data_IF_527015175639
#
_entry.id   IF_527015175639
#
_cell.length_a   1.000
_cell.length_b   1.000
_cell.length_c   1.000
_cell.angle_alpha   90.00
_cell.angle_beta   90.00
_cell.angle_gamma   90.00
#
_symmetry.space_group_name_H-M   'P 1'
#
loop_
_entity.id
_entity.type
_entity.pdbx_description
1 polymer ?
#
# COMPACT_ATOMS: atom_id res chain seq x y z
N UNK A 1 10.70 20.05 6.81
CA UNK A 1 11.30 18.83 7.42
C UNK A 1 9.40 17.83 7.52
N UNK A 2 9.95 17.19 6.61
CA UNK A 2 9.13 16.05 7.00
C UNK A 2 8.87 15.47 8.09
N UNK A 3 7.77 15.42 9.02
CA UNK A 3 8.40 14.15 9.92
C UNK A 3 8.19 12.98 9.65
N UNK A 4 8.61 12.24 8.82
CA UNK A 4 8.63 10.44 8.74
C UNK A 4 9.04 9.68 9.91
N UNK A 5 8.19 10.01 10.60
CA UNK A 5 7.97 8.92 12.12
C UNK A 5 7.04 7.93 11.29
N UNK A 6 7.44 7.04 11.40
CA UNK A 6 7.01 5.59 11.29
C UNK A 6 6.14 5.24 11.64
N UNK A 7 4.57 5.09 10.95
CA UNK A 7 3.78 4.15 11.33
C UNK A 7 3.19 3.17 11.93
N UNK A 8 3.37 2.71 13.11
CA UNK A 8 3.54 1.51 14.24
C UNK A 8 2.55 0.53 13.99
N UNK A 9 2.07 -0.16 13.29
CA UNK A 9 1.09 -1.43 12.91
C UNK A 9 -0.29 -2.09 13.76
N UNK A 10 0.57 -1.95 15.10
CA UNK A 10 0.24 -3.26 16.44
C UNK A 10 -0.64 -2.31 17.47
N UNK A 11 -0.99 -3.19 18.31
CA UNK A 11 -1.77 -2.40 19.27
C UNK A 11 -0.55 -2.28 20.36
N UNK A 12 -0.85 -1.25 21.73
CA UNK A 12 -0.50 -0.42 21.82
C UNK A 12 -0.03 -2.44 23.47
N UNK A 13 -0.39 -3.79 23.39
CA UNK A 13 -0.10 -4.48 23.98
C UNK A 13 0.69 -5.65 23.35
N UNK A 14 0.53 -5.40 22.14
CA UNK A 14 1.53 -6.25 20.88
C UNK A 14 2.98 -5.02 21.36
N UNK A 15 2.86 -3.90 20.89
CA UNK A 15 4.42 -2.90 21.41
C UNK A 15 4.80 -4.12 22.91
N UNK A 16 3.92 -3.91 23.88
CA UNK A 16 4.99 -4.29 25.03
C UNK A 16 5.03 -5.50 24.82
N UNK A 17 4.80 -6.59 24.55
CA UNK A 17 5.02 -7.91 24.14
C UNK A 17 6.23 -8.02 23.35
N UNK A 18 6.75 -6.77 22.55
CA UNK A 18 7.20 -6.84 21.81
C UNK A 18 8.44 -5.92 22.47
N UNK A 19 8.34 -5.09 23.35
CA UNK A 19 9.87 -4.67 23.62
C UNK A 19 9.71 -3.28 22.76
N UNK A 20 8.46 -2.42 22.34
CA UNK A 20 8.67 -1.84 20.99
C UNK A 20 7.37 -0.47 21.62
N UNK A 21 7.56 -0.17 22.84
CA UNK A 21 6.31 0.34 23.28
C UNK A 21 6.72 1.72 22.83
N UNK A 22 8.20 2.44 22.66
CA UNK A 22 8.38 3.49 22.48
C UNK A 22 8.40 4.07 20.88
N UNK A 23 8.11 3.16 19.60
CA UNK A 23 7.85 3.27 18.63
C UNK A 23 6.42 3.56 18.46
N UNK A 24 5.64 2.66 18.99
CA UNK A 24 4.42 2.23 19.61
C UNK A 24 3.41 4.17 20.25
N UNK A 25 4.37 4.50 21.31
CA UNK A 25 4.31 6.35 21.69
C UNK A 25 4.64 6.89 21.08
N UNK A 26 5.47 7.16 19.78
CA UNK A 26 5.69 7.99 18.91
C UNK A 26 4.97 8.26 17.99
N UNK A 27 4.51 6.28 16.95
CA UNK A 27 3.33 6.56 16.30
C UNK A 27 2.12 7.34 16.87
N UNK A 28 1.58 7.11 17.74
CA UNK A 28 0.24 7.12 18.56
C UNK A 28 0.25 8.65 18.60
N UNK A 29 1.36 9.37 19.29
CA UNK A 29 1.23 10.28 19.60
C UNK A 29 1.06 11.80 17.89
N UNK A 30 1.77 10.78 16.49
CA UNK A 30 1.66 11.20 15.20
C UNK A 30 0.76 10.66 14.68
N UNK A 31 -0.40 10.07 15.38
CA UNK A 31 -1.66 9.91 14.69
C UNK A 31 -2.98 10.80 15.61
N UNK A 32 -2.55 11.65 16.96
CA UNK A 32 -3.24 12.04 17.46
C UNK A 32 -2.65 13.58 16.97
N UNK A 33 -1.42 13.86 16.32
CA UNK A 33 -1.18 15.14 15.82
C UNK A 33 -1.74 15.35 14.16
N UNK A 34 -1.79 14.26 13.51
CA UNK A 34 -2.44 14.25 12.45
C UNK A 34 -3.88 14.09 12.24
N UNK A 35 -4.69 13.85 13.72
CA UNK A 35 -6.28 14.07 13.47
C UNK A 35 -6.44 15.53 13.76
N UNK A 36 -5.53 16.43 14.66
CA UNK A 36 -5.46 17.59 14.99
C UNK A 36 -5.40 18.85 13.52
N UNK A 37 -4.38 18.09 12.77
CA UNK A 37 -4.11 19.00 11.62
C UNK A 37 -5.32 18.52 10.41
N UNK A 38 -5.94 17.19 10.22
CA UNK A 38 -7.47 17.45 9.54
C UNK A 38 -8.30 18.04 10.13
N UNK A 39 -8.87 18.43 11.16
CA UNK A 39 -9.73 19.16 12.12
C UNK A 39 -9.53 20.31 11.68
N UNK A 40 -8.27 20.83 11.77
CA UNK A 40 -7.52 21.82 11.86
C UNK A 40 -7.84 22.46 10.04
N UNK A 41 -7.17 21.84 9.17
CA UNK A 41 -7.18 22.35 7.62
C UNK A 41 -8.59 22.32 7.25
N UNK A 42 -9.65 21.64 7.88
CA UNK A 42 -11.42 21.75 7.76
C UNK A 42 -11.56 22.94 8.21
N UNK A 43 -11.47 23.22 9.86
CA UNK A 43 -11.50 24.87 9.94
C UNK A 43 -11.10 26.04 9.18
N UNK A 44 -10.18 25.78 8.77
CA UNK A 44 -9.37 26.94 7.97
C UNK A 44 -9.83 27.29 6.37
N UNK A 45 -10.64 26.03 6.00
CA UNK A 45 -11.08 25.87 4.55
C UNK A 45 -12.56 25.17 4.44
N UNK A 46 -13.31 25.19 5.38
CA UNK A 46 -14.58 25.96 5.35
C UNK A 46 -15.41 26.61 5.34
N UNK A 47 -15.88 27.62 4.32
CA UNK A 47 -16.65 28.39 4.38
C UNK A 47 -18.04 28.48 5.13
N UNK A 48 -18.68 27.51 4.96
CA UNK A 48 -19.51 27.26 5.62
C UNK A 48 -20.91 26.37 4.59
N UNK A 49 -20.42 26.44 3.35
CA UNK A 49 -21.24 25.58 2.30
C UNK A 49 -20.35 24.43 1.40
N UNK A 50 -18.63 25.08 0.97
CA UNK A 50 -17.53 24.24 0.67
C UNK A 50 -16.41 23.98 1.40
N UNK A 51 -16.22 22.83 1.18
CA UNK A 51 -14.37 22.76 1.33
C UNK A 51 -13.77 23.15 0.24
N UNK A 52 -12.47 23.73 0.83
CA UNK A 52 -11.58 24.11 -0.85
C UNK A 52 -10.84 22.78 -0.91
N UNK A 53 -10.78 22.80 -2.58
CA UNK A 53 -10.47 21.51 -3.15
C UNK A 53 -9.16 21.04 -2.63
N UNK A 54 -8.17 21.86 -2.60
CA UNK A 54 -6.91 21.24 -1.85
C UNK A 54 -6.37 21.04 -0.43
N UNK A 55 -7.37 20.81 0.42
CA UNK A 55 -7.77 20.87 1.56
C UNK A 55 -6.93 19.92 2.43
N UNK A 56 -7.11 18.48 1.63
CA UNK A 56 -6.24 17.46 1.69
C UNK A 56 -4.75 17.57 1.65
N UNK A 57 -4.14 18.03 0.33
CA UNK A 57 -3.01 18.30 0.47
C UNK A 57 -2.16 18.61 1.39
N UNK A 58 -2.55 19.66 1.83
CA UNK A 58 -0.80 20.65 2.80
C UNK A 58 -1.17 19.05 4.26
N UNK A 59 -2.17 18.44 4.44
CA UNK A 59 -2.22 17.29 5.53
C UNK A 59 -1.32 16.54 5.22
N UNK A 60 -1.11 15.83 3.77
CA UNK A 60 -1.27 14.66 3.13
C UNK A 60 0.82 14.96 3.29
N UNK A 61 0.77 16.13 2.80
CA UNK A 61 2.74 16.51 2.49
C UNK A 61 3.26 16.51 3.85
N UNK A 62 2.45 16.86 5.08
CA UNK A 62 2.80 16.84 6.75
C UNK A 62 2.73 15.68 6.55
N UNK A 63 2.22 14.77 6.85
CA UNK A 63 2.20 13.33 7.53
C UNK A 63 2.03 12.01 6.86
N UNK A 64 2.03 12.07 5.39
CA UNK A 64 2.14 10.87 3.95
C UNK A 64 0.71 10.63 4.41
N UNK A 65 0.82 10.27 2.87
CA UNK A 65 -0.47 8.90 2.82
C UNK A 65 -0.88 8.16 3.48
N UNK A 66 0.03 6.95 4.05
CA UNK A 66 -0.25 6.69 5.25
C UNK A 66 -0.90 6.73 6.30
N UNK A 67 -0.31 7.17 7.15
CA UNK A 67 -0.81 8.04 8.26
C UNK A 67 -2.03 8.82 7.81
N UNK A 68 -2.19 9.22 7.06
CA UNK A 68 -3.86 10.37 6.95
C UNK A 68 -4.55 9.16 6.62
N UNK A 69 -4.49 8.18 5.39
CA UNK A 69 -5.14 7.33 5.33
C UNK A 69 -5.28 6.47 6.45
N UNK A 70 -4.58 6.15 7.22
CA UNK A 70 -4.96 5.65 8.88
C UNK A 70 -5.84 5.99 9.94
N UNK A 71 -5.77 7.55 9.95
CA UNK A 71 -6.69 8.58 11.08
C UNK A 71 -8.28 8.01 9.93
N UNK A 72 -7.86 9.10 8.93
CA UNK A 72 -9.23 8.70 8.05
C UNK A 72 -10.12 7.35 8.58
N UNK A 73 -9.88 5.92 8.52
CA UNK A 73 -9.70 4.81 8.29
C UNK A 73 -10.66 4.28 9.66
N UNK A 74 -9.56 4.83 10.52
CA UNK A 74 -10.02 4.74 11.97
C UNK A 74 -11.31 5.54 12.50
N UNK A 75 -11.40 6.72 11.83
CA UNK A 75 -12.47 7.66 12.27
C UNK A 75 -13.50 6.83 11.87
N UNK A 76 -13.64 6.96 10.34
CA UNK A 76 -14.92 6.35 9.86
C UNK A 76 -15.19 4.50 10.36
N UNK A 77 -14.60 4.32 11.01
CA UNK A 77 -15.25 2.85 11.01
C UNK A 77 -15.91 2.99 12.95
N UNK A 78 -14.87 3.62 13.53
CA UNK A 78 -15.71 4.16 14.98
C UNK A 78 -16.67 5.18 14.86
N UNK A 79 -17.01 5.95 13.63
CA UNK A 79 -18.36 6.38 13.42
C UNK A 79 -19.27 5.88 12.33
N UNK A 80 -19.38 4.69 12.27
CA UNK A 80 -19.51 3.99 11.22
C UNK A 80 -21.08 3.92 11.33
N UNK A 81 -21.95 4.09 12.60
CA UNK A 81 -22.90 4.38 12.81
C UNK A 81 -23.80 5.46 12.09
N UNK A 82 -23.37 6.92 12.04
CA UNK A 82 -23.60 8.14 11.03
C UNK A 82 -23.55 7.70 9.84
N UNK A 83 -24.94 7.69 9.45
CA UNK A 83 -25.63 8.19 8.60
C UNK A 83 -24.95 8.91 7.30
N UNK A 84 -24.55 9.77 7.64
CA UNK A 84 -24.40 11.11 6.27
C UNK A 84 -22.91 10.76 5.54
N UNK A 85 -21.90 9.75 6.06
CA UNK A 85 -20.81 9.55 5.37
C UNK A 85 -20.90 8.52 4.51
N UNK A 86 -20.88 8.91 3.25
CA UNK A 86 -20.92 8.10 2.08
C UNK A 86 -20.52 6.31 1.90
N UNK A 87 -21.43 5.78 1.48
CA UNK A 87 -21.44 3.98 1.44
C UNK A 87 -19.78 3.63 0.77
N UNK A 88 -19.39 4.61 -0.64
CA UNK A 88 -18.05 4.21 -0.87
C UNK A 88 -16.76 4.37 0.34
N UNK A 89 -17.17 5.40 0.83
CA UNK A 89 -15.85 6.16 1.65
C UNK A 89 -15.59 4.94 3.13
N UNK A 90 -17.04 4.84 3.42
CA UNK A 90 -17.29 3.19 4.65
C UNK A 90 -16.44 1.76 4.38
N UNK A 91 -16.65 1.66 2.76
CA UNK A 91 -16.02 0.60 2.05
C UNK A 91 -14.66 0.85 2.26
N UNK A 92 -14.32 1.93 1.53
CA UNK A 92 -13.00 2.22 1.48
C UNK A 92 -11.91 2.04 2.71
N UNK A 93 -12.62 2.81 4.19
CA UNK A 93 -12.48 2.56 5.38
C UNK A 93 -12.14 1.34 6.03
N UNK A 94 -12.25 0.08 4.96
CA UNK A 94 -12.45 -1.21 6.00
C UNK A 94 -11.54 -2.30 5.27
N UNK A 95 -10.43 -1.25 4.16
CA UNK A 95 -9.50 -2.30 3.69
C UNK A 95 -7.89 -2.04 4.39
N UNK A 96 -8.11 -0.83 5.50
CA UNK A 96 -7.25 -0.46 5.97
C UNK A 96 -7.41 -1.36 7.35
N UNK A 97 -6.26 -2.32 7.18
CA UNK A 97 -6.05 -3.23 9.19
C UNK A 97 -6.05 -1.82 10.19
N UNK A 98 -6.82 -1.82 10.90
CA UNK A 98 -6.66 -0.56 12.14
C UNK A 98 -6.30 -1.85 13.61
N UNK A 99 -5.42 -1.79 14.18
CA UNK A 99 -5.43 -2.72 15.21
C UNK A 99 -6.44 -2.85 16.42
N UNK A 100 -7.11 -3.63 16.92
CA UNK A 100 -7.74 -3.74 18.19
C UNK A 100 -7.13 -3.09 19.18
N UNK A 101 -7.34 -1.54 19.03
CA UNK A 101 -6.81 -1.25 20.71
C UNK A 101 -7.62 0.05 21.37
N UNK A 102 -8.58 -0.76 22.27
CA UNK A 102 -9.93 0.09 22.16
C UNK A 102 -9.69 1.07 23.15
N UNK A 103 -8.63 1.30 23.93
CA UNK A 103 -8.62 2.14 24.97
C UNK A 103 -7.51 3.58 24.52
N UNK A 104 -7.40 3.47 23.46
CA UNK A 104 -6.55 4.70 22.44
C UNK A 104 -7.31 5.04 20.79
N UNK A 105 -7.63 4.02 20.53
CA UNK A 105 -8.80 4.69 18.89
C UNK A 105 -9.28 6.22 19.34
N UNK A 106 -10.09 6.34 20.27
CA UNK A 106 -10.70 7.20 20.40
C UNK A 106 -9.92 8.62 20.04
N UNK A 107 -8.72 8.70 20.73
CA UNK A 107 -7.95 9.51 20.61
C UNK A 107 -7.50 10.37 19.96
N UNK A 108 -7.91 9.42 18.13
CA UNK A 108 -7.35 10.22 17.26
C UNK A 108 -8.55 9.82 15.83
N UNK A 109 -9.87 9.92 16.82
CA UNK A 109 -10.85 10.28 15.91
C UNK A 109 -10.66 11.94 15.38
N UNK A 110 -11.44 12.24 14.21
CA UNK A 110 -11.63 13.57 13.75
C UNK A 110 -12.66 13.89 14.12
N UNK A 111 -12.64 15.02 14.79
CA UNK A 111 -14.02 15.90 15.55
C UNK A 111 -14.45 16.67 14.52
N UNK A 112 -15.07 16.15 13.09
CA UNK A 112 -15.66 17.57 12.56
C UNK A 112 -17.10 17.06 12.26
N UNK A 113 -17.80 18.08 11.49
CA UNK A 113 -18.69 17.91 10.92
C UNK A 113 -19.02 16.49 9.73
N UNK A 114 -19.74 15.54 9.71
CA UNK A 114 -19.64 14.42 8.88
C UNK A 114 -19.77 14.29 7.76
N UNK A 115 -20.54 15.40 7.50
CA UNK A 115 -20.87 15.51 5.78
C UNK A 115 -19.44 16.63 5.12
N UNK A 116 -18.53 16.96 6.04
CA UNK A 116 -17.91 18.11 5.82
C UNK A 116 -16.57 17.13 5.50
N UNK A 117 -15.97 16.29 6.77
CA UNK A 117 -15.47 14.85 7.03
C UNK A 117 -15.76 13.95 5.42
N UNK A 118 -16.34 13.96 5.50
CA UNK A 118 -16.94 13.00 4.16
C UNK A 118 -16.37 13.79 2.75
N UNK A 119 -16.36 15.17 2.65
CA UNK A 119 -15.97 15.96 1.67
C UNK A 119 -14.20 15.76 1.74
N UNK A 120 -13.83 16.21 2.55
CA UNK A 120 -12.44 15.55 2.93
C UNK A 120 -11.52 14.48 2.92
N UNK A 121 -12.50 13.63 2.92
CA UNK A 121 -12.43 12.68 2.85
C UNK A 121 -11.98 11.83 1.42
N UNK A 122 -13.37 12.58 0.23
CA UNK A 122 -13.59 12.57 -0.87
C UNK A 122 -12.07 12.81 -1.43
N UNK A 123 -11.83 14.25 -1.28
CA UNK A 123 -10.54 15.20 -1.74
C UNK A 123 -8.81 14.07 -1.42
N UNK A 124 -8.73 13.64 -0.15
CA UNK A 124 -7.50 12.45 -0.15
C UNK A 124 -8.01 11.30 -0.76
N UNK A 125 -9.33 10.47 -1.25
CA UNK A 125 -8.89 9.59 -1.94
C UNK A 125 -8.44 10.01 -3.77
N UNK A 126 -9.23 11.18 -4.14
CA UNK A 126 -8.89 11.81 -4.93
C UNK A 126 -7.05 11.83 -5.63
N UNK A 127 -6.39 12.52 -4.54
CA UNK A 127 -4.94 12.72 -4.54
C UNK A 127 -4.41 11.43 -4.20
N UNK A 128 -4.93 10.56 -4.06
CA UNK A 128 -4.53 8.79 -3.53
C UNK A 128 -4.60 8.55 -5.06
N UNK A 129 -5.68 8.11 -5.50
CA UNK A 129 -5.67 8.20 -7.26
C UNK A 129 -4.89 8.58 -8.33
N UNK A 130 -4.83 10.34 -8.06
CA UNK A 130 -3.98 10.48 -8.64
C UNK A 130 -2.28 10.36 -9.10
N UNK A 131 -2.19 9.31 -7.96
CA UNK A 131 -0.68 8.69 -7.95
C UNK A 131 -0.51 7.82 -9.15
N UNK A 132 -2.07 6.91 -9.54
CA UNK A 132 -1.75 6.09 -10.91
C UNK A 132 -0.99 4.90 -10.70
N UNK A 133 -1.44 4.55 -8.56
CA UNK A 133 -1.06 3.48 -8.52
C UNK A 133 -2.15 2.17 -8.91
N UNK A 134 -1.36 0.73 -9.42
CA UNK A 134 -2.20 -0.14 -9.53
C UNK A 134 -2.59 -0.86 -8.47
N UNK A 135 -3.76 -1.07 -8.24
CA UNK A 135 -4.50 -2.03 -7.41
C UNK A 135 -4.96 -3.18 -7.80
N UNK A 136 -6.00 -3.42 -7.06
CA UNK A 136 -6.73 -4.74 -7.10
C UNK A 136 -7.47 -4.95 -8.34
N UNK A 137 -8.17 -3.31 -8.83
CA UNK A 137 -9.01 -3.65 -10.14
C UNK A 137 -8.32 -3.77 -11.65
N UNK A 138 -6.85 -3.87 -11.08
CA UNK A 138 -5.97 -4.02 -12.56
C UNK A 138 -5.22 -5.40 -12.30
N UNK A 139 -5.68 -6.30 -11.41
CA UNK A 139 -5.32 -7.35 -11.39
C UNK A 139 -6.81 -8.53 -11.63
N UNK A 140 -6.19 -9.57 -12.23
CA UNK A 140 -7.02 -11.09 -12.32
C UNK A 140 -7.78 -11.32 -11.02
N UNK A 141 -8.67 -12.01 -10.70
CA UNK A 141 -9.63 -12.47 -9.89
C UNK A 141 -9.00 -13.66 -8.69
N UNK A 142 -9.29 -13.92 -8.15
CA UNK A 142 -8.92 -14.91 -6.96
C UNK A 142 -7.42 -15.42 -6.96
N UNK A 143 -6.36 -14.28 -6.37
CA UNK A 143 -5.46 -14.28 -6.24
C UNK A 143 -4.82 -15.46 -5.41
N UNK A 144 -5.59 -16.05 -4.69
CA UNK A 144 -5.23 -17.11 -3.87
C UNK A 144 -5.07 -18.46 -4.06
N UNK A 145 -6.14 -18.18 -5.85
CA UNK A 145 -5.85 -20.09 -6.12
C UNK A 145 -5.14 -19.87 -7.72
N UNK A 146 -4.09 -18.64 -8.19
CA UNK A 146 -3.14 -18.50 -9.15
C UNK A 146 -2.06 -18.73 -8.25
N UNK A 147 -1.34 -19.42 -9.69
CA UNK A 147 0.12 -19.69 -9.60
C UNK A 147 0.71 -18.25 -10.33
N UNK A 148 1.75 -17.60 -9.76
CA UNK A 148 2.29 -16.58 -10.01
C UNK A 148 3.61 -16.44 -11.03
N UNK A 149 4.51 -17.82 -10.90
CA UNK A 149 5.12 -18.27 -11.42
C UNK A 149 5.68 -17.73 -12.72
N UNK A 150 6.30 -16.78 -13.19
CA UNK A 150 6.66 -16.37 -15.09
C UNK A 150 5.15 -15.26 -15.34
N UNK A 151 4.34 -14.68 -13.79
CA UNK A 151 3.92 -14.07 -14.39
C UNK A 151 4.39 -12.48 -13.50
N UNK A 152 3.55 -11.35 -14.00
CA UNK A 152 3.99 -10.05 -14.02
C UNK A 152 3.33 -9.88 -12.47
N UNK A 153 3.04 -9.39 -11.01
CA UNK A 153 2.83 -9.25 -10.05
C UNK A 153 2.56 -7.42 -9.84
N UNK A 154 1.80 -7.37 -9.13
CA UNK A 154 1.55 -5.96 -8.53
C UNK A 154 2.19 -5.81 -7.02
N UNK A 155 2.69 -5.23 -6.69
CA UNK A 155 3.18 -5.38 -5.12
C UNK A 155 2.03 -3.82 -4.64
N UNK A 156 2.26 -4.30 -3.59
CA UNK A 156 0.95 -3.51 -2.81
C UNK A 156 2.20 -2.02 -2.04
N UNK A 157 1.25 -1.24 -2.71
CA UNK A 157 1.73 0.34 -1.55
C UNK A 157 2.06 0.14 -0.36
N UNK A 158 1.34 -0.54 0.41
CA UNK A 158 1.50 -0.91 1.61
C UNK A 158 3.16 -1.53 2.26
N UNK A 159 3.68 -2.21 1.13
CA UNK A 159 5.13 -2.83 1.39
C UNK A 159 6.06 -2.04 1.09
N UNK A 160 5.50 -0.87 0.48
CA UNK A 160 6.65 0.09 -0.25
C UNK A 160 6.65 1.31 0.77
N UNK A 161 7.74 1.74 0.77
CA UNK A 161 8.06 3.23 1.35
C UNK A 161 7.66 4.36 0.41
N UNK A 162 6.89 5.36 0.95
CA UNK A 162 5.43 6.38 0.27
C UNK A 162 6.48 6.94 -1.14
N UNK A 163 8.16 7.13 -0.50
CA UNK A 163 8.93 7.95 -1.75
C UNK A 163 9.08 6.84 -2.70
N UNK A 164 8.68 5.34 -3.04
CA UNK A 164 8.59 4.64 -3.68
C UNK A 164 7.69 4.64 -4.34
N UNK A 165 6.46 5.53 -4.03
CA UNK A 165 5.33 5.05 -4.88
C UNK A 165 5.08 5.51 -6.09
N UNK A 166 5.28 4.58 -7.58
CA UNK A 166 5.62 4.85 -8.85
C UNK A 166 5.02 3.77 -9.15
N UNK A 167 4.31 3.79 -10.41
CA UNK A 167 3.98 2.58 -11.07
C UNK A 167 5.32 1.53 -11.69
N UNK A 168 6.14 2.36 -11.65
CA UNK A 168 7.61 1.58 -11.74
C UNK A 168 7.80 0.90 -11.05
N UNK A 169 7.65 0.98 -9.61
CA UNK A 169 8.52 0.17 -8.30
C UNK A 169 7.16 -0.84 -8.17
N UNK A 170 5.47 -0.87 -8.71
CA UNK A 170 5.17 -1.95 -8.22
C UNK A 170 5.42 -3.15 -9.01
N UNK A 171 5.71 -3.14 -10.42
CA UNK A 171 5.62 -4.08 -11.35
C UNK A 171 6.74 -5.27 -11.14
N UNK A 172 6.32 -6.32 -10.78
CA UNK A 172 7.66 -7.53 -10.75
C UNK A 172 7.34 -8.53 -11.45
N UNK A 173 8.37 -9.05 -12.05
CA UNK A 173 8.11 -10.48 -12.30
C UNK A 173 8.57 -11.57 -11.66
N UNK A 174 7.73 -12.59 -11.23
CA UNK A 174 7.92 -13.73 -10.46
C UNK A 174 8.62 -14.96 -10.70
N UNK A 175 10.10 -15.07 -10.59
CA UNK A 175 10.80 -15.97 -11.23
C UNK A 175 10.82 -17.18 -10.34
N UNK A 176 10.26 -17.33 -9.52
CA UNK A 176 9.84 -18.73 -8.31
C UNK A 176 10.13 -18.62 -7.06
N UNK A 177 9.87 -19.72 -6.74
CA UNK A 177 10.01 -19.37 -5.10
C UNK A 177 8.56 -20.47 -4.73
N UNK A 178 8.49 -21.22 -3.27
CA UNK A 178 7.19 -21.62 -2.86
C UNK A 178 6.23 -20.82 -2.91
N UNK A 179 6.10 -19.76 -2.54
CA UNK A 179 4.87 -18.84 -2.22
C UNK A 179 4.25 -18.17 -3.66
N UNK A 180 4.85 -18.87 -5.00
CA UNK A 180 4.24 -18.76 -6.14
C UNK A 180 3.20 -19.67 -5.88
N UNK A 181 3.14 -20.60 -5.67
CA UNK A 181 2.22 -21.44 -5.83
C UNK A 181 1.13 -21.69 -4.62
N UNK A 182 -0.62 -21.53 -4.93
CA UNK A 182 -1.60 -21.47 -3.65
C UNK A 182 -1.56 -22.10 -3.10
N UNK A 183 -1.23 -23.59 -3.06
CA UNK A 183 -1.18 -24.21 -2.14
C UNK A 183 0.04 -24.56 -1.39
N UNK A 184 1.49 -24.02 -1.40
CA UNK A 184 2.44 -24.43 -1.02
C UNK A 184 2.50 -23.78 1.09
N UNK A 185 3.04 -24.27 1.77
CA UNK A 185 3.58 -23.76 2.92
C UNK A 185 4.63 -22.44 2.91
N UNK A 186 5.06 -22.45 1.99
CA UNK A 186 6.48 -21.92 1.76
C UNK A 186 5.45 -20.41 1.14
N UNK A 187 6.02 -18.93 1.71
CA UNK A 187 5.35 -17.82 1.66
C UNK A 187 6.22 -16.92 0.42
N UNK A 188 7.70 -17.06 0.40
CA UNK A 188 8.75 -16.52 -0.25
C UNK A 188 8.32 -16.42 -2.07
N UNK A 189 8.10 -15.58 -2.58
CA UNK A 189 8.03 -15.40 -4.01
C UNK A 189 9.39 -14.68 -4.48
N UNK A 190 10.18 -15.20 -5.26
CA UNK A 190 11.65 -14.35 -5.74
C UNK A 190 10.75 -13.93 -7.19
N UNK A 191 10.90 -12.24 -7.05
CA UNK A 191 10.70 -11.34 -8.52
C UNK A 191 11.78 -10.62 -8.50
N UNK A 192 11.75 -10.08 -9.88
CA UNK A 192 12.84 -8.89 -10.63
C UNK A 192 11.71 -7.97 -10.62
N UNK A 193 11.97 -7.01 -10.35
CA UNK A 193 11.46 -5.47 -10.45
C UNK A 193 11.09 -5.31 -12.52
N UNK A 194 10.40 -4.95 -12.65
CA UNK A 194 10.36 -4.63 -14.39
C UNK A 194 11.07 -3.36 -14.83
N UNK A 195 11.29 -2.61 -13.60
CA UNK A 195 11.96 -0.96 -13.96
C UNK A 195 13.71 -1.12 -13.93
N UNK A 196 13.55 -1.77 -12.93
CA UNK A 196 15.08 -1.27 -12.61
C UNK A 196 15.87 -2.72 -12.29
N UNK A 197 15.58 -3.69 -12.81
CA UNK A 197 15.86 -5.19 -12.76
C UNK A 197 15.97 -5.65 -10.73
N UNK A 198 16.07 -4.92 -10.12
CA UNK A 198 16.29 -5.35 -9.26
C UNK A 198 15.68 -6.93 -8.60
N UNK A 199 16.51 -8.04 -8.07
CA UNK A 199 16.17 -9.18 -7.55
C UNK A 199 15.86 -9.28 -6.31
N UNK A 200 14.94 -9.32 -6.22
CA UNK A 200 14.01 -9.35 -4.09
C UNK A 200 13.05 -10.32 -4.01
N UNK A 201 13.33 -11.01 -2.39
CA UNK A 201 12.44 -11.82 -1.74
C UNK A 201 11.19 -11.22 -0.99
N UNK A 202 10.02 -11.54 -1.73
CA UNK A 202 9.00 -11.01 -1.37
C UNK A 202 8.14 -11.93 -0.29
N UNK A 203 6.93 -11.53 0.38
CA UNK A 203 6.09 -12.33 0.82
C UNK A 203 5.10 -12.17 -0.39
N UNK A 204 4.26 -13.70 -0.91
CA UNK A 204 2.61 -13.75 -1.31
C UNK A 204 2.01 -13.34 -1.24
N UNK A 205 1.58 -12.26 0.57
CA UNK A 205 0.88 -11.53 0.82
C UNK A 205 0.91 -9.89 0.76
N UNK A 206 2.56 -9.78 -0.04
CA UNK A 206 2.78 -8.26 -0.26
C UNK A 206 2.20 -7.89 -1.10
N UNK A 207 2.12 -8.91 -2.24
CA UNK A 207 1.80 -8.52 -3.46
C UNK A 207 -0.08 -8.76 -3.52
N UNK A 208 -0.73 -7.29 -4.40
CA UNK A 208 -2.40 -6.79 -4.59
C UNK A 208 -2.89 -8.19 -5.45
N UNK A 209 -1.78 -8.76 -6.82
CA UNK A 209 -2.49 -9.64 -7.37
C UNK A 209 -1.38 -10.10 -9.13
N UNK A 210 -2.15 -10.95 -9.51
CA UNK A 210 -1.17 -10.59 -10.89
C UNK A 210 -1.78 -10.28 -11.96
N UNK A 211 -1.09 -9.10 -12.30
CA UNK A 211 -1.69 -7.80 -13.72
C UNK A 211 -2.18 -8.44 -14.46
N UNK A 212 -3.49 -8.08 -15.02
CA UNK A 212 -3.91 -8.23 -16.39
C UNK A 212 -2.79 -7.82 -17.20
N UNK A 213 -3.33 -8.69 -18.48
CA UNK A 213 -2.56 -8.20 -19.89
C UNK A 213 -3.34 -7.08 -20.27
N UNK A 214 -4.23 -6.57 -20.33
CA UNK A 214 -5.07 -5.27 -20.54
C UNK A 214 -4.50 -4.27 -19.64
N UNK A 215 -4.43 -4.31 -18.76
CA UNK A 215 -3.59 -3.01 -17.89
C UNK A 215 -2.28 -2.77 -17.62
N UNK A 216 -1.48 -3.55 -18.42
CA UNK A 216 -0.16 -3.88 -18.51
C UNK A 216 0.46 -2.31 -19.80
N UNK A 217 1.09 -1.28 -18.69
CA UNK A 217 1.58 -0.45 -19.97
C UNK A 217 2.58 -0.77 -20.41
N UNK A 218 3.03 -0.03 -21.79
CA UNK A 218 3.74 -0.63 -22.99
C UNK A 218 5.21 -0.73 -22.68
N UNK A 219 5.72 0.37 -21.66
CA UNK A 219 7.30 0.21 -20.96
C UNK A 219 7.27 -1.15 -20.29
N UNK A 220 6.44 -1.58 -19.69
CA UNK A 220 6.53 -2.97 -18.72
C UNK A 220 6.65 -4.00 -19.75
N UNK A 221 5.52 -4.61 -20.76
CA UNK A 221 5.89 -4.68 -21.85
C UNK A 221 7.49 -4.94 -22.33
N UNK A 222 8.03 -4.08 -22.71
CA UNK A 222 9.22 -4.18 -23.34
C UNK A 222 10.12 -4.70 -22.52
N UNK A 223 10.37 -3.83 -21.12
CA UNK A 223 11.09 -4.27 -19.95
C UNK A 223 10.80 -5.60 -19.97
N UNK A 224 10.03 -6.37 -19.99
CA UNK A 224 9.73 -7.68 -19.55
C UNK A 224 9.81 -8.74 -20.85
N UNK A 225 10.11 -8.26 -21.74
CA UNK A 225 10.24 -8.83 -23.52
C UNK A 225 11.83 -8.86 -23.27
N UNK A 226 12.41 -7.77 -23.00
CA UNK A 226 13.96 -7.92 -22.47
C UNK A 226 14.73 -8.75 -21.45
N UNK A 227 13.77 -8.53 -20.27
CA UNK A 227 14.43 -9.48 -19.19
C UNK A 227 14.26 -11.31 -19.60
N UNK A 228 12.99 -11.48 -20.64
CA UNK A 228 13.00 -12.64 -21.15
C UNK A 228 14.24 -13.39 -22.27
N UNK A 229 13.89 -12.31 -22.92
CA UNK A 229 15.60 -12.58 -24.01
C UNK A 229 16.80 -12.87 -23.44
N UNK A 230 17.20 -12.38 -22.49
CA UNK A 230 18.15 -12.05 -21.55
C UNK A 230 18.71 -13.42 -20.78
N UNK A 231 17.28 -14.46 -20.53
CA UNK A 231 17.08 -15.65 -19.99
C UNK A 231 17.38 -16.61 -20.71
N UNK A 232 16.93 -15.98 -22.54
CA UNK A 232 17.13 -17.63 -23.34
C UNK A 232 18.09 -17.45 -23.27
N UNK A 233 19.36 -16.20 -23.65
CA UNK A 233 21.09 -16.56 -24.20
C UNK A 233 21.47 -16.94 -22.92
N UNK A 234 21.27 -16.99 -22.01
CA UNK A 234 21.74 -17.33 -20.86
C UNK A 234 21.52 -19.20 -20.68
N UNK A 235 20.43 -19.66 -21.07
CA UNK A 235 20.18 -20.78 -21.17
C UNK A 235 20.89 -21.51 -22.49
N UNK A 236 21.32 -20.79 -23.26
CA UNK A 236 21.51 -21.54 -24.61
C UNK A 236 22.78 -21.04 -24.90
N UNK A 237 23.58 -20.68 -24.02
CA UNK A 237 25.00 -20.56 -23.70
C UNK A 237 25.66 -22.22 -23.59
N UNK A 238 26.72 -22.95 -24.18
CA UNK A 238 26.71 -23.96 -24.32
C UNK A 238 27.86 -24.39 -23.04
N UNK A 239 27.62 -25.24 -22.39
CA UNK A 239 28.43 -25.69 -20.96
C UNK A 239 29.47 -26.15 -22.09
N UNK A 240 30.80 -25.87 -21.59
CA UNK A 240 32.15 -25.98 -22.28
C UNK A 240 32.58 -26.90 -21.01
N UNK A 241 32.84 -27.80 -21.61
CA UNK A 241 33.99 -29.05 -21.88
C UNK A 241 34.16 -29.52 -20.36
N UNK A 242 33.34 -30.91 -20.41
CA UNK A 242 34.76 -32.00 -19.93
C UNK A 242 35.46 -32.01 -19.37
N UNK A 243 35.47 -33.33 -17.91
CA UNK A 243 36.47 -33.66 -17.97
C UNK A 243 36.43 -35.28 -17.70
N UNK A 244 36.48 -36.01 -18.94
CA UNK A 244 36.70 -37.60 -19.14
C UNK A 244 38.43 -37.98 -18.49
N UNK A 245 37.84 -38.48 -17.46
CA UNK A 245 39.47 -39.00 -16.62
C UNK A 245 39.36 -40.78 -17.47
N UNK A 246 40.07 -41.09 -17.84
CA UNK A 246 40.69 -42.72 -18.25
C UNK A 246 40.90 -43.09 -17.25
#
# INVERSE_FOLDING_TARGET
MEIDVYLYPYSREEAKRNNELELWRESYRANVACKKAIKEAIRQNFDGMHLNADCAEGVIAAYGFKRVNFVLANTLRELSGDGRFSQSNKEWSKQTYIPPDKDHKSDFIVGSHPAVLDGFINQYRRVYQALGLFDHTHCEPDKNKQDFEGKVLVLSPDTLKESCWRQEDQLWLATGGFGCRPNSSGRAVFATCLSDGEKTRWNRSQFVGVLRDDAMPEWAREKLAEIQAAKQEQTDAPSIGGMNMT
#
